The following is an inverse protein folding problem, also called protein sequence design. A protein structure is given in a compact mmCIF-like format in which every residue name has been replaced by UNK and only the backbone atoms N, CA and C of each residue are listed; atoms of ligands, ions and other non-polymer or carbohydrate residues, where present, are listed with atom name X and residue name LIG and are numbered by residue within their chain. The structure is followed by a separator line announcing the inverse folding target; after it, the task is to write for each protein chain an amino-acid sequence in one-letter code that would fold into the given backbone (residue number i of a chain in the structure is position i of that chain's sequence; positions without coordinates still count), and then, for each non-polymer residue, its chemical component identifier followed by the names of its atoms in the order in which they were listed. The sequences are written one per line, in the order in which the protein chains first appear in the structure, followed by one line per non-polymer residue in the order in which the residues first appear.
data_IF_252212333130
#
_entry.id   IF_252212333130
#
_cell.length_a   1.000
_cell.length_b   1.000
_cell.length_c   1.000
_cell.angle_alpha   90.00
_cell.angle_beta   90.00
_cell.angle_gamma   90.00
#
_symmetry.space_group_name_H-M   'P 1'
#
loop_
_entity.id
_entity.type
_entity.pdbx_description
1 polymer ?
#
# COMPACT_ATOMS: atom_id res chain seq x y z
N UNK A 1 -54.90 23.15 12.13
CA UNK A 1 -53.49 22.86 12.60
C UNK A 1 -53.02 21.74 12.87
N UNK A 2 -52.36 21.12 11.48
CA UNK A 2 -52.12 19.32 11.26
C UNK A 2 -50.47 19.59 12.27
N UNK A 3 -49.79 19.36 13.58
CA UNK A 3 -48.82 19.30 14.08
C UNK A 3 -48.38 17.72 13.18
N UNK A 4 -47.18 18.35 12.14
CA UNK A 4 -46.59 17.07 11.60
C UNK A 4 -45.23 16.63 12.75
N UNK A 5 -45.45 15.07 12.62
CA UNK A 5 -44.74 13.83 13.88
C UNK A 5 -43.01 14.32 13.63
N UNK A 6 -42.14 14.73 14.53
CA UNK A 6 -40.86 14.79 14.66
C UNK A 6 -40.23 13.57 14.54
N UNK A 7 -40.46 12.14 14.19
CA UNK A 7 -40.43 10.70 13.36
C UNK A 7 -39.43 10.86 11.89
N UNK A 8 -40.18 12.30 11.24
CA UNK A 8 -39.58 11.87 9.81
C UNK A 8 -38.31 12.70 9.31
N UNK A 9 -37.47 12.76 10.55
CA UNK A 9 -36.22 13.63 10.64
C UNK A 9 -35.17 12.66 11.02
N UNK A 10 -35.69 11.69 11.08
CA UNK A 10 -33.98 10.56 11.77
C UNK A 10 -33.75 9.63 10.48
N UNK A 11 -34.18 10.25 9.27
CA UNK A 11 -33.83 8.96 8.35
C UNK A 11 -32.57 9.37 6.96
N UNK A 12 -31.96 10.58 7.38
CA UNK A 12 -30.80 10.85 6.52
C UNK A 12 -29.21 11.09 7.07
N UNK A 13 -28.57 10.01 7.71
CA UNK A 13 -27.05 10.25 8.04
C UNK A 13 -26.28 9.19 7.90
N UNK A 14 -26.48 8.97 6.28
CA UNK A 14 -25.72 7.81 5.81
C UNK A 14 -24.61 9.01 5.18
N UNK A 15 -23.89 8.97 6.07
CA UNK A 15 -22.18 9.63 6.60
C UNK A 15 -21.72 8.72 5.59
N UNK A 16 -20.64 9.35 4.88
CA UNK A 16 -19.48 8.27 3.92
C UNK A 16 -18.73 8.17 4.77
N UNK A 17 -18.51 7.17 5.55
CA UNK A 17 -17.44 6.85 6.34
C UNK A 17 -16.09 6.12 6.10
N UNK A 18 -16.02 6.26 4.48
CA UNK A 18 -15.03 5.98 3.99
C UNK A 18 -14.08 7.10 3.68
N UNK A 19 -12.74 7.29 4.41
CA UNK A 19 -12.03 7.71 3.94
C UNK A 19 -11.30 7.71 2.78
N UNK A 20 -10.94 6.22 2.08
CA UNK A 20 -10.21 5.74 1.21
C UNK A 20 -11.85 6.39 0.06
N UNK A 21 -10.81 6.64 -1.23
CA UNK A 21 -11.77 6.76 -2.62
C UNK A 21 -11.07 6.29 -3.13
N UNK A 22 -12.35 5.60 -4.54
CA UNK A 22 -11.66 4.86 -5.67
C UNK A 22 -10.58 5.79 -6.10
N UNK A 23 -10.45 7.04 -6.21
CA UNK A 23 -8.88 7.21 -6.91
C UNK A 23 -7.88 7.36 -6.03
N UNK A 24 -8.24 7.19 -4.53
CA UNK A 24 -6.79 6.40 -3.86
C UNK A 24 -6.76 5.17 -4.22
N UNK A 25 -7.60 4.38 -4.15
CA UNK A 25 -7.10 3.07 -4.48
C UNK A 25 -6.83 2.87 -6.21
N UNK A 26 -6.78 3.21 -7.00
CA UNK A 26 -6.26 3.70 -8.15
C UNK A 26 -4.47 4.14 -8.43
N UNK A 27 -4.57 5.25 -7.32
CA UNK A 27 -3.29 5.99 -6.99
C UNK A 27 -2.41 4.83 -6.20
N UNK A 28 -3.28 4.51 -5.21
CA UNK A 28 -1.97 2.95 -4.62
C UNK A 28 -1.67 2.04 -5.35
N UNK A 29 -2.86 1.68 -5.93
CA UNK A 29 -2.32 0.55 -7.08
C UNK A 29 -0.84 1.14 -7.99
N UNK A 30 -1.25 2.33 -8.74
CA UNK A 30 0.05 2.76 -9.53
C UNK A 30 1.41 2.98 -8.79
N UNK A 31 1.26 3.74 -6.65
CA UNK A 31 2.70 3.73 -6.14
C UNK A 31 3.26 2.73 -5.75
N UNK A 32 1.98 1.47 -5.81
CA UNK A 32 2.52 0.07 -4.96
C UNK A 32 3.60 -0.58 -5.58
N UNK A 33 3.24 -0.66 -7.48
CA UNK A 33 4.29 -0.81 -8.56
C UNK A 33 4.92 0.05 -8.80
N UNK A 34 5.37 1.25 -8.47
CA UNK A 34 6.42 1.84 -8.99
C UNK A 34 7.58 1.81 -7.52
N UNK A 35 7.34 1.36 -6.31
CA UNK A 35 7.63 1.23 -4.81
C UNK A 35 8.25 -0.48 -5.45
N UNK A 36 7.24 -1.54 -6.27
CA UNK A 36 8.37 -2.60 -6.44
C UNK A 36 9.76 -2.56 -7.45
N UNK A 37 9.14 -1.61 -8.14
CA UNK A 37 10.10 -1.58 -9.47
C UNK A 37 11.40 -1.18 -8.84
N UNK A 38 11.57 -0.17 -8.16
CA UNK A 38 12.84 0.31 -7.32
C UNK A 38 13.79 -0.83 -6.33
N UNK A 39 12.70 -1.89 -6.10
CA UNK A 39 13.34 -2.89 -5.28
C UNK A 39 14.23 -4.05 -6.64
N UNK A 40 13.31 -3.78 -7.58
CA UNK A 40 13.48 -5.07 -8.65
C UNK A 40 14.50 -4.75 -9.11
N UNK A 41 14.63 -3.24 -9.76
CA UNK A 41 15.76 -2.52 -10.37
C UNK A 41 17.28 -2.87 -10.00
N UNK A 42 17.42 -2.47 -8.42
CA UNK A 42 18.34 -2.50 -8.08
C UNK A 42 18.74 -4.42 -7.73
N UNK A 43 18.36 -5.03 -7.35
CA UNK A 43 18.43 -6.38 -7.06
C UNK A 43 18.97 -7.41 -8.64
N UNK A 44 18.79 -6.67 -9.79
CA UNK A 44 18.97 -6.90 -10.72
C UNK A 44 20.75 -6.94 -11.17
N UNK A 45 21.29 -5.88 -10.16
CA UNK A 45 22.73 -6.06 -10.15
C UNK A 45 23.53 -7.08 -9.53
N UNK A 46 23.33 -7.48 -8.44
CA UNK A 46 23.88 -8.32 -7.80
C UNK A 46 23.79 -9.73 -7.49
N UNK A 47 22.59 -10.12 -8.78
CA UNK A 47 22.70 -11.76 -9.47
C UNK A 47 23.19 -11.64 -10.28
N UNK A 48 24.46 -11.86 -10.21
CA UNK A 48 25.33 -12.55 -11.21
C UNK A 48 24.77 -13.45 -12.18
N UNK A 49 24.15 -13.19 -13.49
CA UNK A 49 23.82 -14.22 -14.12
C UNK A 49 25.18 -14.10 -14.75
N UNK A 50 26.11 -15.85 -14.79
CA UNK A 50 26.79 -16.66 -15.71
C UNK A 50 26.03 -16.68 -16.88
N UNK A 51 26.53 -15.58 -17.72
CA UNK A 51 26.06 -15.56 -19.17
C UNK A 51 26.64 -14.68 -20.26
N UNK A 52 27.79 -15.26 -20.63
CA UNK A 52 28.94 -14.56 -21.83
C UNK A 52 28.09 -13.69 -22.65
N UNK A 53 28.67 -12.56 -22.94
CA UNK A 53 27.98 -11.42 -23.53
C UNK A 53 29.59 -10.53 -24.25
N UNK A 54 30.04 -11.06 -24.73
CA UNK A 54 30.85 -10.22 -25.69
C UNK A 54 31.24 -8.71 -26.13
N UNK A 55 32.12 -8.23 -26.04
CA UNK A 55 33.11 -6.96 -25.56
C UNK A 55 32.46 -5.66 -26.49
N UNK A 56 32.69 -4.52 -26.31
CA UNK A 56 32.06 -3.12 -27.10
C UNK A 56 32.64 -1.91 -26.65
N UNK A 57 33.78 -1.62 -26.30
CA UNK A 57 33.84 -0.11 -26.83
C UNK A 57 33.30 0.91 -26.16
N UNK A 58 33.97 2.14 -25.05
CA UNK A 58 34.05 3.24 -24.94
C UNK A 58 33.10 4.10 -24.65
N UNK A 59 32.82 5.33 -23.66
CA UNK A 59 32.71 6.80 -24.03
C UNK A 59 31.85 7.03 -22.67
N UNK A 60 32.02 8.12 -21.99
CA UNK A 60 31.24 9.10 -21.39
C UNK A 60 30.51 9.14 -20.12
N UNK A 61 31.33 9.50 -18.96
CA UNK A 61 30.54 9.94 -18.04
C UNK A 61 30.02 11.39 -18.26
N UNK A 62 28.96 10.98 -17.55
CA UNK A 62 28.09 12.16 -17.00
C UNK A 62 28.11 12.56 -15.17
N UNK A 63 28.68 13.42 -14.75
CA UNK A 63 28.48 13.66 -13.16
C UNK A 63 27.35 14.57 -13.29
N UNK A 64 26.33 14.31 -12.49
CA UNK A 64 25.30 14.95 -12.09
C UNK A 64 25.40 15.54 -10.58
N UNK A 65 26.08 16.44 -10.46
CA UNK A 65 26.62 17.05 -8.75
C UNK A 65 24.96 17.83 -8.57
N UNK A 66 24.87 17.50 -7.17
CA UNK A 66 24.27 18.37 -6.07
C UNK A 66 22.94 17.62 -6.02
N UNK A 67 22.40 17.22 -4.28
CA UNK A 67 23.38 17.81 -3.16
C UNK A 67 22.09 17.40 -2.11
N UNK A 68 22.81 16.40 -0.88
CA UNK A 68 22.54 16.98 0.51
C UNK A 68 23.44 16.38 1.20
N UNK A 69 24.56 16.70 2.04
CA UNK A 69 25.41 16.35 2.88
C UNK A 69 24.83 15.70 4.21
N UNK A 70 24.87 14.75 4.88
CA UNK A 70 24.48 14.05 6.20
C UNK A 70 25.89 13.07 6.49
N UNK A 71 26.88 13.10 6.95
CA UNK A 71 28.32 13.17 7.26
C UNK A 71 28.13 11.54 7.79
N UNK A 72 29.38 10.55 7.49
CA UNK A 72 29.91 10.01 7.82
C UNK A 72 29.33 8.68 8.55
N UNK A 73 29.19 7.18 7.81
CA UNK A 73 29.87 6.38 8.40
C UNK A 73 31.00 5.49 7.23
N UNK A 74 32.10 5.59 7.29
CA UNK A 74 32.80 4.37 6.68
C UNK A 74 32.31 3.24 6.87
N UNK A 75 31.77 2.49 6.60
CA UNK A 75 31.19 1.24 6.87
C UNK A 75 31.35 0.44 5.71
N UNK A 76 32.17 -0.34 5.42
CA UNK A 76 32.73 -1.93 4.41
C UNK A 76 30.74 -2.24 3.94
N UNK A 77 29.74 -1.68 3.53
CA UNK A 77 28.86 -1.65 3.29
C UNK A 77 28.79 -2.61 1.85
N UNK A 78 28.80 -3.93 2.02
CA UNK A 78 28.50 -4.60 0.83
C UNK A 78 26.55 -4.56 0.43
N UNK A 79 26.45 -5.29 -0.67
CA UNK A 79 25.31 -4.97 -1.20
C UNK A 79 24.18 -5.35 -0.58
N UNK A 80 24.38 -6.48 0.68
CA UNK A 80 23.52 -6.40 1.78
C UNK A 80 22.76 -5.12 2.35
N UNK A 81 23.61 -3.71 2.56
CA UNK A 81 22.74 -2.93 3.22
C UNK A 81 22.20 -2.29 2.58
N UNK A 82 22.89 -2.08 1.49
CA UNK A 82 22.31 -1.20 0.27
C UNK A 82 20.72 -1.69 -0.42
N UNK A 83 20.66 -2.80 -0.26
CA UNK A 83 19.27 -3.73 -0.44
C UNK A 83 18.09 -3.62 0.90
N UNK A 84 18.77 -3.63 1.86
CA UNK A 84 17.92 -3.69 2.74
C UNK A 84 17.81 -2.22 2.98
N UNK A 85 18.16 -1.16 2.98
CA UNK A 85 17.66 -0.23 2.57
C UNK A 85 16.88 0.34 1.69
N UNK A 86 16.81 -0.05 1.04
CA UNK A 86 16.10 0.57 -0.81
C UNK A 86 15.01 -0.70 -0.26
N UNK A 87 14.55 -1.72 0.60
CA UNK A 87 13.34 -2.76 0.45
C UNK A 87 12.65 -2.03 1.92
N UNK A 88 13.64 -1.53 3.27
CA UNK A 88 12.92 -0.55 3.55
C UNK A 88 12.19 0.29 3.43
N UNK A 89 13.09 1.51 2.42
CA UNK A 89 12.26 2.48 2.34
C UNK A 89 10.97 2.64 1.23
N UNK A 90 11.42 1.32 0.81
CA UNK A 90 10.09 1.14 -0.30
C UNK A 90 8.69 0.64 0.58
N UNK A 91 9.06 0.35 1.64
CA UNK A 91 7.51 -0.69 2.73
C UNK A 91 7.30 0.89 3.00
N UNK A 92 8.25 1.74 3.62
CA UNK A 92 8.15 3.30 4.32
C UNK A 92 7.39 4.16 3.59
N UNK A 93 8.00 4.35 2.32
CA UNK A 93 6.72 5.12 1.18
C UNK A 93 5.10 4.58 1.14
N UNK A 94 5.40 3.14 0.76
CA UNK A 94 3.99 2.76 0.49
C UNK A 94 3.03 2.60 2.01
N UNK A 95 3.53 2.88 3.14
CA UNK A 95 3.13 2.66 4.70
C UNK A 95 2.74 3.66 4.85
N UNK A 96 3.11 5.27 4.31
CA UNK A 96 3.06 6.29 4.29
C UNK A 96 1.85 6.53 3.79
N UNK A 97 1.73 6.40 2.52
CA UNK A 97 1.10 6.86 1.42
C UNK A 97 -0.40 6.24 2.12
N UNK A 98 -0.46 4.77 2.13
CA UNK A 98 -1.54 4.04 3.12
C UNK A 98 -2.14 5.39 4.52
N UNK A 99 -1.13 5.51 5.10
CA UNK A 99 -1.51 6.34 6.32
C UNK A 99 -1.88 8.25 6.15
N UNK A 100 -1.64 8.47 5.08
CA UNK A 100 -1.55 9.61 4.62
C UNK A 100 -3.25 9.39 4.36
N UNK A 101 -3.82 8.57 3.60
CA UNK A 101 -4.83 8.51 3.26
C UNK A 101 -5.63 7.91 4.23
N UNK A 102 -5.72 7.13 5.27
CA UNK A 102 -6.24 7.01 6.43
C UNK A 102 -6.17 8.44 7.30
N UNK A 103 -5.23 9.04 7.42
CA UNK A 103 -5.87 10.54 8.41
C UNK A 103 -6.21 11.75 7.79
N UNK A 104 -7.12 11.72 6.27
CA UNK A 104 -7.66 12.05 6.21
C UNK A 104 -8.86 12.98 6.59
N UNK A 105 -9.09 14.11 7.06
CA UNK A 105 -9.88 14.63 7.68
C UNK A 105 -11.67 14.19 7.64
N UNK A 106 -12.54 13.47 8.19
CA UNK A 106 -13.68 13.42 7.76
C UNK A 106 -14.87 14.19 7.51
N UNK A 107 -14.87 15.09 6.77
CA UNK A 107 -15.62 15.74 5.94
C UNK A 107 -17.05 15.67 6.39
N UNK A 108 -17.79 16.05 7.24
CA UNK A 108 -19.04 16.02 7.51
C UNK A 108 -19.69 16.78 6.31
N UNK A 109 -19.78 16.72 5.08
CA UNK A 109 -20.49 17.34 4.13
C UNK A 109 -21.73 16.49 3.42
N UNK A 110 -22.70 16.44 3.73
CA UNK A 110 -23.91 15.71 3.35
C UNK A 110 -23.41 15.93 1.84
N UNK A 111 -23.80 13.98 1.65
CA UNK A 111 -23.29 14.03 -0.09
C UNK A 111 -24.59 15.01 -0.78
N UNK A 112 -24.25 15.76 -2.52
CA UNK A 112 -25.23 15.97 -3.13
C UNK A 112 -26.12 14.95 -3.12
N UNK A 113 -27.59 15.28 -3.54
CA UNK A 113 -28.47 14.45 -3.91
C UNK A 113 -28.44 13.66 -4.85
N UNK A 114 -28.24 12.22 -4.95
CA UNK A 114 -28.15 11.10 -6.03
C UNK A 114 -29.02 11.62 -7.23
N UNK A 115 -27.58 12.18 -7.99
CA UNK A 115 -28.06 11.74 -9.20
C UNK A 115 -27.33 10.65 -9.39
N UNK A 116 -28.07 9.86 -10.34
CA UNK A 116 -27.86 8.55 -10.64
C UNK A 116 -26.89 8.26 -11.47
N UNK A 117 -25.36 8.63 -11.08
CA UNK A 117 -24.17 7.97 -11.60
C UNK A 117 -24.40 6.54 -11.63
N UNK A 118 -24.45 5.93 -12.70
CA UNK A 118 -24.74 4.58 -13.13
C UNK A 118 -22.95 3.89 -12.28
N UNK A 119 -23.25 3.56 -11.60
CA UNK A 119 -21.66 3.17 -10.97
C UNK A 119 -20.77 2.13 -11.78
N UNK A 120 -20.00 1.85 -12.46
CA UNK A 120 -19.79 0.86 -13.63
C UNK A 120 -18.63 0.14 -12.48
N UNK A 121 -19.89 -1.16 -12.02
CA UNK A 121 -19.37 -2.29 -11.52
C UNK A 121 -18.23 -2.87 -11.71
N UNK A 122 -18.15 -3.31 -13.21
CA UNK A 122 -17.12 -4.16 -13.81
C UNK A 122 -15.56 -3.28 -13.34
N UNK A 123 -15.84 -2.03 -13.20
CA UNK A 123 -14.68 -1.21 -13.63
C UNK A 123 -14.42 -1.01 -11.81
N UNK A 124 -15.16 -0.88 -11.02
CA UNK A 124 -15.03 -0.63 -9.64
C UNK A 124 -14.23 -2.06 -8.98
N UNK A 125 -14.86 -3.26 -9.84
CA UNK A 125 -14.06 -4.33 -9.39
C UNK A 125 -12.66 -4.80 -10.17
N UNK A 126 -12.54 -4.17 -11.23
CA UNK A 126 -11.25 -4.57 -11.76
C UNK A 126 -10.17 -3.75 -10.78
N UNK A 127 -10.75 -2.59 -10.47
CA UNK A 127 -9.37 -1.52 -9.92
C UNK A 127 -9.53 -2.41 -8.59
N UNK A 128 -10.18 -2.69 -7.76
CA UNK A 128 -9.76 -3.35 -6.65
C UNK A 128 -9.12 -4.70 -6.69
N UNK A 129 -9.56 -5.68 -7.29
CA UNK A 129 -8.69 -6.33 -8.20
C UNK A 129 -7.07 -5.78 -8.37
N UNK A 130 -7.40 -5.35 -8.68
CA UNK A 130 -5.57 -4.58 -9.53
C UNK A 130 -4.73 -4.51 -8.10
N UNK A 131 -5.17 -3.67 -7.58
CA UNK A 131 -4.84 -3.13 -6.42
C UNK A 131 -4.05 -4.27 -5.29
N UNK A 132 -4.89 -5.02 -4.98
CA UNK A 132 -4.80 -6.25 -4.66
C UNK A 132 -3.68 -6.68 -5.46
N UNK A 133 -3.81 -6.96 -6.51
CA UNK A 133 -3.02 -7.77 -7.25
C UNK A 133 -1.71 -6.89 -7.26
N UNK A 134 -1.50 -5.63 -7.43
CA UNK A 134 -0.34 -5.33 -6.83
C UNK A 134 0.75 -5.12 -5.72
N UNK A 135 -0.20 -5.00 -4.83
CA UNK A 135 -0.11 -4.93 -3.06
C UNK A 135 0.67 -6.84 -2.90
N UNK A 136 -0.29 -7.68 -3.42
CA UNK A 136 0.35 -8.88 -3.69
C UNK A 136 2.27 -9.06 -4.18
N UNK A 137 2.06 -8.67 -5.54
CA UNK A 137 3.31 -8.57 -6.12
C UNK A 137 4.18 -7.65 -5.44
N UNK A 138 4.11 -6.54 -5.09
CA UNK A 138 5.01 -5.95 -4.27
C UNK A 138 5.42 -6.77 -2.50
N UNK A 139 4.63 -7.36 -2.02
CA UNK A 139 4.99 -8.34 -0.93
C UNK A 139 6.00 -9.70 -1.83
N UNK A 140 5.66 -10.04 -2.88
CA UNK A 140 6.15 -11.02 -3.16
C UNK A 140 7.53 -10.69 -3.51
N UNK A 141 7.77 -9.79 -3.67
CA UNK A 141 9.56 -9.30 -4.07
C UNK A 141 9.98 -8.98 -2.40
N UNK A 142 9.48 -8.65 -1.63
CA UNK A 142 9.83 -8.52 -0.38
C UNK A 142 9.92 -10.10 0.31
N UNK A 143 9.77 -10.76 0.00
CA UNK A 143 9.58 -12.22 0.59
C UNK A 143 10.68 -12.67 -0.30
N UNK A 144 11.03 -12.38 -1.79
CA UNK A 144 12.24 -13.12 -2.55
C UNK A 144 13.28 -12.55 -1.72
N UNK A 145 13.47 -11.11 -1.76
CA UNK A 145 14.67 -10.69 -0.88
C UNK A 145 15.28 -10.97 0.73
N UNK A 146 13.95 -11.35 1.62
CA UNK A 146 14.13 -11.97 2.89
C UNK A 146 14.58 -13.39 2.67
N UNK A 147 13.88 -14.28 1.70
CA UNK A 147 14.73 -15.69 1.33
C UNK A 147 16.29 -15.51 1.18
N UNK A 148 16.46 -14.27 -0.01
CA UNK A 148 18.04 -14.25 -0.27
C UNK A 148 19.24 -14.02 0.74
N UNK A 149 18.60 -12.71 1.38
CA UNK A 149 19.08 -11.92 2.22
C UNK A 149 19.22 -12.78 4.56
N UNK A 150 17.85 -12.99 4.12
CA UNK A 150 17.64 -13.71 5.60
C UNK A 150 18.12 -12.63 6.92
N UNK A 151 16.72 -11.71 6.51
CA UNK A 151 17.00 -10.36 7.48
C UNK A 151 16.43 -10.92 9.08
N UNK A 152 16.95 -10.60 9.93
CA UNK A 152 16.50 -11.03 11.43
C UNK A 152 15.28 -9.73 11.89
N UNK A 153 14.65 -9.81 13.21
CA UNK A 153 13.31 -8.93 13.84
C UNK A 153 14.15 -7.78 13.97
N UNK A 154 15.61 -7.37 13.84
CA UNK A 154 15.95 -6.50 14.31
C UNK A 154 16.48 -5.40 13.08
N UNK A 155 15.44 -5.96 11.42
CA UNK A 155 15.83 -5.29 10.18
C UNK A 155 15.30 -3.98 9.99
N UNK A 156 15.36 -3.36 9.21
CA UNK A 156 14.38 -1.99 9.22
C UNK A 156 13.20 -2.51 7.98
N UNK A 157 13.71 -3.73 7.33
CA UNK A 157 12.63 -4.00 6.62
C UNK A 157 11.25 -5.20 7.15
N UNK A 158 11.80 -5.86 8.61
CA UNK A 158 10.71 -6.42 9.51
C UNK A 158 9.93 -5.04 9.71
N UNK A 159 10.19 -4.34 10.43
CA UNK A 159 10.00 -3.53 11.32
C UNK A 159 8.77 -2.71 9.99
N UNK A 160 9.43 -2.57 8.82
CA UNK A 160 8.30 -1.57 7.87
C UNK A 160 7.04 -2.91 6.91
N UNK A 161 7.41 -4.11 7.36
CA UNK A 161 5.67 -5.13 6.82
C UNK A 161 5.25 -5.19 8.28
N UNK A 162 5.88 -5.30 9.41
CA UNK A 162 4.81 -4.97 10.43
C UNK A 162 4.46 -3.57 10.79
N UNK A 163 4.90 -2.83 9.89
CA UNK A 163 3.76 -1.50 10.20
C UNK A 163 2.93 -1.26 9.19
N UNK A 164 3.02 -1.93 8.20
CA UNK A 164 2.03 -2.60 6.51
C UNK A 164 1.13 -3.20 7.10
N UNK A 165 1.34 -4.19 7.96
CA UNK A 165 0.23 -5.39 8.73
C UNK A 165 -0.62 -4.43 9.70
N UNK A 166 0.31 -3.52 10.70
CA UNK A 166 -0.89 -2.97 11.22
C UNK A 166 -1.56 -1.41 10.81
N UNK A 167 -1.17 -0.91 9.57
CA UNK A 167 -2.12 -0.26 8.89
C UNK A 167 -2.99 -0.59 8.17
N UNK A 168 -3.20 -1.84 7.63
CA UNK A 168 -3.82 -2.73 6.93
C UNK A 168 -4.92 -3.12 8.39
N UNK A 169 -4.68 -3.93 9.35
CA UNK A 169 -5.58 -4.74 10.16
C UNK A 169 -5.73 -3.86 11.39
N UNK A 170 -4.52 -2.83 11.95
CA UNK A 170 -5.27 -2.48 13.56
C UNK A 170 -5.86 -1.13 13.12
N UNK A 171 -6.68 -0.70 14.03
CA UNK A 171 -7.24 0.62 14.42
C UNK A 171 -6.11 1.53 15.49
N UNK A 172 -5.06 1.23 15.90
CA UNK A 172 -4.62 1.74 16.88
C UNK A 172 -3.38 2.58 15.73
N UNK A 173 -3.11 1.90 14.33
CA UNK A 173 -2.12 3.02 14.13
C UNK A 173 -2.25 3.87 13.47
N UNK A 174 -3.24 5.09 13.45
CA UNK A 174 -3.93 5.98 12.43
C UNK A 174 -4.59 7.03 14.16
N UNK A 175 -4.44 7.99 13.78
CA UNK A 175 -5.40 9.17 14.49
C UNK A 175 -6.59 9.15 14.19
N UNK A 176 -6.97 8.73 13.36
CA UNK A 176 -8.45 8.47 13.27
C UNK A 176 -9.54 6.95 13.40
N UNK A 177 -8.34 6.00 14.27
CA UNK A 177 -8.98 4.97 15.00
C UNK A 177 -9.70 3.60 13.85
N UNK A 178 -9.10 4.04 12.55
CA UNK A 178 -9.90 3.29 11.69
C UNK A 178 -8.74 2.34 11.08
N UNK A 179 -9.24 0.99 10.94
CA UNK A 179 -7.97 0.17 9.78
C UNK A 179 -8.47 0.38 8.32
N UNK A 180 -7.21 -0.31 7.42
CA UNK A 180 -7.62 0.11 5.97
C UNK A 180 -8.39 -0.75 5.43
N UNK A 181 -8.77 -2.11 6.04
CA UNK A 181 -9.93 -2.98 5.56
C UNK A 181 -11.22 -2.24 6.26
N UNK A 182 -11.70 -1.67 7.14
CA UNK A 182 -12.29 -0.92 7.56
C UNK A 182 -13.21 -0.28 6.72
N UNK A 183 -12.10 0.92 6.14
CA UNK A 183 -12.30 2.04 5.40
C UNK A 183 -12.47 1.58 3.47
N UNK A 184 -11.74 0.35 3.27
CA UNK A 184 -12.21 0.03 2.13
C UNK A 184 -13.94 -1.15 2.20
N UNK A 185 -14.37 -1.10 3.15
CA UNK A 185 -15.25 -1.85 2.93
C UNK A 185 -16.17 -0.71 3.13
N UNK A 186 -16.04 -0.41 4.22
CA UNK A 186 -16.78 1.25 4.15
C UNK A 186 -17.22 1.58 2.21
N UNK A 187 -16.38 2.20 1.94
CA UNK A 187 -16.44 2.60 0.37
C UNK A 187 -16.93 2.13 -0.47
N UNK A 188 -16.61 0.31 -0.33
CA UNK A 188 -17.24 -0.59 -1.53
C UNK A 188 -18.51 -0.60 -1.19
N UNK A 189 -18.71 -1.04 0.26
CA UNK A 189 -20.06 -1.01 0.54
C UNK A 189 -21.52 0.19 0.29
N UNK A 190 -20.55 1.63 -0.22
CA UNK A 190 -21.49 2.34 -0.62
C UNK A 190 -21.83 2.32 -2.30
N UNK A 191 -20.95 1.77 -2.88
CA UNK A 191 -20.61 1.42 -4.34
C UNK A 191 -22.16 0.43 -4.99
N UNK A 192 -22.38 -0.32 -3.75
CA UNK A 192 -23.34 -1.95 -3.94
C UNK A 192 -22.60 -3.02 -4.74
N UNK A 193 -21.45 -2.58 -5.38
CA UNK A 193 -21.17 -3.33 -6.66
C UNK A 193 -20.38 -4.90 -6.30
N UNK A 194 -20.49 -4.78 -5.15
CA UNK A 194 -19.88 -6.11 -4.44
C UNK A 194 -21.31 -7.34 -4.06
N UNK A 195 -22.30 -6.33 -3.62
CA UNK A 195 -23.59 -7.36 -3.40
C UNK A 195 -23.34 -7.05 -2.18
N UNK A 196 -24.08 -9.03 -1.65
CA UNK A 196 -23.88 -9.28 -0.35
C UNK A 196 -22.79 -10.77 -0.03
N UNK A 197 -21.62 -10.13 -1.59
CA UNK A 197 -20.06 -10.86 -1.04
C UNK A 197 -19.83 -10.57 -0.12
N UNK A 198 -18.49 -10.93 0.30
CA UNK A 198 -18.10 -10.91 1.59
C UNK A 198 -16.64 -10.57 1.21
N UNK A 199 -16.44 -10.26 -0.39
CA UNK A 199 -15.39 -10.83 -1.34
C UNK A 199 -14.26 -9.52 -0.71
N UNK A 200 -14.72 -8.42 -0.41
CA UNK A 200 -13.98 -7.44 0.31
C UNK A 200 -12.73 -7.61 1.07
N UNK A 201 -13.30 -8.02 2.30
CA UNK A 201 -12.99 -8.65 3.53
C UNK A 201 -12.15 -9.61 3.49
N UNK A 202 -12.89 -10.35 2.49
CA UNK A 202 -11.96 -11.96 2.35
C UNK A 202 -11.01 -11.76 1.96
N UNK A 203 -10.72 -11.10 0.75
CA UNK A 203 -9.18 -10.86 0.34
C UNK A 203 -8.46 -10.54 0.89
N UNK A 204 -8.93 -9.14 1.79
CA UNK A 204 -8.23 -8.06 2.08
C UNK A 204 -7.35 -8.97 3.55
N UNK A 205 -8.61 -9.78 3.85
CA UNK A 205 -8.12 -10.74 4.94
C UNK A 205 -6.61 -11.42 4.38
N UNK A 206 -6.79 -12.00 3.21
CA UNK A 206 -5.68 -12.80 2.45
C UNK A 206 -4.39 -12.57 2.53
N UNK A 207 -4.12 -10.72 2.29
CA UNK A 207 -3.15 -9.67 2.43
C UNK A 207 -2.68 -9.67 3.67
N UNK A 208 -3.23 -9.74 5.09
CA UNK A 208 -3.03 -9.49 6.12
C UNK A 208 -2.31 -11.06 6.13
N UNK A 209 -2.72 -12.23 6.02
CA UNK A 209 -2.37 -13.49 6.39
C UNK A 209 -0.75 -14.00 5.79
N UNK A 210 -0.65 -13.25 4.82
CA UNK A 210 0.21 -13.27 3.66
C UNK A 210 1.44 -12.29 4.49
N UNK A 211 0.80 -10.76 5.24
CA UNK A 211 2.03 -10.14 6.09
C UNK A 211 1.86 -11.11 7.35
N UNK A 212 1.64 -11.51 8.06
CA UNK A 212 1.67 -12.31 8.89
C UNK A 212 2.75 -13.15 8.71
N UNK A 213 2.42 -14.12 7.72
CA UNK A 213 3.60 -15.49 7.15
C UNK A 213 4.71 -14.62 6.97
N UNK A 214 4.71 -13.65 6.25
CA UNK A 214 6.31 -12.87 6.00
C UNK A 214 6.58 -12.28 7.17
N UNK A 215 6.22 -11.99 7.90
CA UNK A 215 6.84 -11.58 9.38
C UNK A 215 7.47 -12.85 9.54
N UNK A 216 6.50 -14.14 10.04
CA UNK A 216 7.57 -15.32 10.44
C UNK A 216 8.18 -15.91 10.08
N UNK A 217 9.27 -15.51 8.96
CA UNK A 217 10.09 -15.49 8.13
C UNK A 217 11.42 -14.71 8.65
N UNK A 218 11.30 -14.02 9.16
CA UNK A 218 12.75 -12.89 10.19
C UNK A 218 12.81 -13.49 11.24
N UNK A 219 12.19 -14.52 11.94
CA UNK A 219 12.28 -15.46 13.28
C UNK A 219 12.25 -14.53 14.44
#
# INVERSE_FOLDING_TARGET
MKLHSPLTLLYLAVASNALVTLDTIRNLTEGTDGYRRRITDLGSMGLGSDGVGVGGDGGRGQVVMGGAAWGGDEGDGGDEGEIEDTVAAALRMLCTDILIELEKPLTITPPPSSSSIQTDCKKVKDEYHAFLAATVRFLHVVQERQMVWRWGSESTVFEGVGWMQGLWASRSTNSQNRSFIEQQMSMYAETGCFGKSNEVLRRDVEVVEYLNDLLDLFG
#
